data_IF_345357610090
#
_entry.id   IF_345357610090
#
_cell.length_a   1.000
_cell.length_b   1.000
_cell.length_c   1.000
_cell.angle_alpha   90.00
_cell.angle_beta   90.00
_cell.angle_gamma   90.00
#
_symmetry.space_group_name_H-M   'P 1'
#
loop_
_entity.id
_entity.type
_entity.pdbx_description
1 polymer ?
#
# COMPACT_ATOMS: atom_id res chain seq x y z
N UNK A 1 12.72 -18.73 -8.19
CA UNK A 1 12.01 -19.89 -7.12
C UNK A 1 12.21 -19.75 -5.59
N UNK A 2 13.70 -19.58 -5.57
CA UNK A 2 14.71 -20.10 -4.09
C UNK A 2 14.12 -18.93 -3.14
N UNK A 3 14.46 -17.55 -4.04
CA UNK A 3 14.17 -16.37 -2.90
C UNK A 3 12.96 -15.73 -3.25
N UNK A 4 11.80 -16.41 -3.84
CA UNK A 4 10.46 -16.44 -3.84
C UNK A 4 10.25 -17.12 -2.21
N UNK A 5 10.69 -18.51 -1.98
CA UNK A 5 10.31 -19.13 -0.65
C UNK A 5 10.85 -18.55 0.56
N UNK A 6 12.17 -18.24 0.38
CA UNK A 6 12.78 -17.38 1.15
C UNK A 6 11.90 -16.34 1.82
N UNK A 7 11.34 -15.19 1.04
CA UNK A 7 10.75 -14.23 1.24
C UNK A 7 9.61 -14.67 2.13
N UNK A 8 9.03 -15.70 1.71
CA UNK A 8 7.57 -16.70 2.51
C UNK A 8 7.83 -17.05 3.73
N UNK A 9 9.21 -17.56 3.89
CA UNK A 9 9.64 -18.20 4.92
C UNK A 9 10.09 -16.72 5.99
N UNK A 10 10.68 -16.08 5.63
CA UNK A 10 10.73 -14.65 6.31
C UNK A 10 9.80 -13.81 6.49
N UNK A 11 8.41 -13.98 6.18
CA UNK A 11 7.30 -13.29 6.47
C UNK A 11 6.22 -14.35 7.20
N UNK A 12 6.62 -15.79 7.70
CA UNK A 12 6.50 -16.32 8.53
C UNK A 12 7.08 -16.58 9.86
N UNK A 13 8.84 -15.73 9.65
CA UNK A 13 9.22 -15.92 10.75
C UNK A 13 8.44 -14.58 11.43
N UNK A 14 8.74 -13.74 11.06
CA UNK A 14 8.11 -12.08 11.13
C UNK A 14 6.61 -12.85 11.91
N UNK A 15 5.69 -13.11 11.66
CA UNK A 15 4.68 -13.93 12.54
C UNK A 15 4.43 -14.20 13.59
N UNK A 16 5.60 -15.52 13.68
CA UNK A 16 5.81 -16.17 14.89
C UNK A 16 6.47 -14.86 15.66
N UNK A 17 7.37 -14.70 15.28
CA UNK A 17 7.89 -13.44 16.23
C UNK A 17 6.65 -12.07 16.93
N UNK A 18 6.24 -11.99 16.15
CA UNK A 18 5.08 -11.22 16.36
C UNK A 18 3.75 -11.47 17.51
N UNK A 19 3.75 -12.74 17.01
CA UNK A 19 2.67 -13.67 17.72
C UNK A 19 3.37 -14.66 19.17
N UNK A 20 4.54 -14.48 19.30
CA UNK A 20 5.57 -15.59 20.36
C UNK A 20 5.27 -15.10 21.68
N UNK A 21 4.29 -14.19 22.11
CA UNK A 21 4.50 -13.98 23.50
C UNK A 21 2.33 -13.14 23.88
N UNK A 22 1.84 -13.30 22.59
CA UNK A 22 0.37 -13.36 22.33
C UNK A 22 -0.56 -14.11 23.11
N UNK A 23 -1.25 -13.96 23.88
CA UNK A 23 -2.10 -15.01 24.25
C UNK A 23 -3.67 -15.21 23.08
N UNK A 24 -3.90 -16.19 23.13
CA UNK A 24 -4.35 -16.72 22.73
C UNK A 24 -5.68 -15.85 22.38
N UNK A 25 -6.57 -15.49 23.37
CA UNK A 25 -7.68 -15.00 23.90
C UNK A 25 -7.26 -13.42 23.71
N UNK A 26 -6.08 -12.50 23.97
CA UNK A 26 -5.78 -11.47 23.29
C UNK A 26 -5.59 -11.01 22.05
N UNK A 27 -6.33 -10.11 21.57
CA UNK A 27 -6.07 -9.53 20.08
C UNK A 27 -4.82 -8.86 20.11
N UNK A 28 -4.40 -8.96 19.04
CA UNK A 28 -2.72 -7.98 18.55
C UNK A 28 -3.53 -6.56 18.55
N UNK A 29 -3.52 -6.00 19.22
CA UNK A 29 -3.50 -4.65 19.33
C UNK A 29 -2.23 -3.74 18.74
N UNK A 30 -2.23 -4.19 17.67
CA UNK A 30 -1.71 -2.95 17.13
C UNK A 30 -2.50 -1.88 16.60
N UNK A 31 -2.06 -1.38 18.27
CA UNK A 31 -2.64 0.18 18.30
C UNK A 31 -3.50 0.82 17.38
N UNK A 32 -4.76 1.18 17.37
CA UNK A 32 -5.85 2.15 16.35
C UNK A 32 -5.85 2.00 15.37
N UNK A 33 -5.27 0.51 14.38
CA UNK A 33 -5.74 0.06 13.53
C UNK A 33 -7.49 -0.37 13.77
N UNK A 34 -7.97 0.33 12.38
CA UNK A 34 -9.58 0.10 12.37
C UNK A 34 -10.23 -1.27 12.04
N UNK A 35 -10.35 -1.91 13.98
CA UNK A 35 -10.44 -3.24 13.48
C UNK A 35 -12.18 -3.36 13.52
N UNK A 36 -12.64 -4.42 12.41
CA UNK A 36 -13.50 -5.19 12.34
C UNK A 36 -14.04 -5.76 13.18
N UNK A 37 -14.93 -6.09 14.21
CA UNK A 37 -15.22 -7.51 14.72
C UNK A 37 -15.94 -8.32 13.92
N UNK A 38 -16.46 -8.07 13.18
CA UNK A 38 -17.05 -8.97 12.73
C UNK A 38 -17.89 -9.00 11.21
N UNK A 39 -18.58 -9.72 10.49
CA UNK A 39 -19.21 -9.50 8.76
C UNK A 39 -19.80 -8.54 8.93
N UNK A 40 -20.90 -8.23 9.65
CA UNK A 40 -21.91 -7.18 9.65
C UNK A 40 -21.80 -5.55 9.68
N UNK A 41 -20.37 -5.87 10.60
CA UNK A 41 -19.81 -4.71 10.86
C UNK A 41 -19.15 -3.99 9.43
N UNK A 42 -18.47 -4.67 9.33
CA UNK A 42 -17.72 -4.92 7.91
C UNK A 42 -18.19 -4.43 6.67
N UNK A 43 -19.52 -5.28 6.42
CA UNK A 43 -20.35 -4.91 5.85
C UNK A 43 -21.04 -3.77 5.31
N UNK A 44 -21.40 -2.84 6.55
CA UNK A 44 -22.34 -2.13 6.56
C UNK A 44 -21.43 -1.10 6.26
N UNK A 45 -19.97 -0.75 6.69
CA UNK A 45 -19.48 -0.19 6.38
C UNK A 45 -18.41 -0.07 5.09
N UNK A 46 -18.34 -0.77 4.37
CA UNK A 46 -18.51 -0.90 3.07
C UNK A 46 -19.66 -0.21 1.96
N UNK A 47 -20.32 0.61 2.30
CA UNK A 47 -21.32 1.17 1.67
C UNK A 47 -20.77 2.45 2.24
N UNK A 48 -20.57 3.75 1.07
CA UNK A 48 -20.40 5.21 1.30
C UNK A 48 -21.82 5.34 1.13
N UNK A 49 -23.11 4.86 1.15
CA UNK A 49 -24.13 5.62 1.75
C UNK A 49 -24.90 4.71 2.77
N UNK A 50 -25.32 4.36 3.46
CA UNK A 50 -26.33 3.91 4.46
C UNK A 50 -27.44 4.52 4.57
N UNK A 51 -28.53 4.15 4.07
CA UNK A 51 -29.88 5.12 4.17
C UNK A 51 -30.65 5.04 5.69
N UNK A 52 -29.72 4.50 6.80
CA UNK A 52 -29.93 4.67 7.90
C UNK A 52 -29.07 6.09 8.52
N UNK A 53 -28.37 6.71 7.86
CA UNK A 53 -27.45 7.80 8.57
C UNK A 53 -27.59 8.87 8.22
N UNK A 54 -28.81 9.06 7.20
CA UNK A 54 -29.32 10.57 5.99
C UNK A 54 -27.98 11.25 5.54
N UNK A 55 -27.00 10.09 4.74
CA UNK A 55 -26.48 10.14 3.58
C UNK A 55 -24.78 10.97 4.70
N UNK A 56 -24.65 10.78 5.66
CA UNK A 56 -23.06 11.43 5.92
C UNK A 56 -21.90 10.45 5.37
N UNK A 57 -21.59 10.45 4.47
CA UNK A 57 -20.73 9.35 4.13
C UNK A 57 -18.97 9.72 4.64
N UNK A 58 -18.44 9.10 4.58
CA UNK A 58 -17.21 9.05 5.25
C UNK A 58 -16.50 8.44 3.87
N UNK A 59 -16.32 8.94 2.73
CA UNK A 59 -15.81 8.43 1.71
C UNK A 59 -14.31 8.65 1.40
N UNK A 60 -13.82 9.45 2.15
CA UNK A 60 -12.46 9.50 2.44
C UNK A 60 -11.51 8.31 3.37
N UNK A 61 -12.41 7.98 4.38
CA UNK A 61 -12.00 6.67 5.31
C UNK A 61 -12.05 5.66 3.97
N UNK A 62 -13.42 5.51 3.33
CA UNK A 62 -13.69 4.38 2.63
C UNK A 62 -12.51 4.22 1.81
N UNK A 63 -11.86 5.11 0.97
CA UNK A 63 -11.20 4.69 -0.01
C UNK A 63 -9.65 4.87 1.21
N UNK A 64 -9.24 4.84 1.94
CA UNK A 64 -8.27 4.44 2.78
C UNK A 64 -8.29 2.97 3.34
N UNK A 65 -9.70 2.60 3.48
CA UNK A 65 -10.03 1.05 4.13
C UNK A 65 -10.34 0.33 2.59
N UNK A 66 -10.75 0.27 1.93
CA UNK A 66 -10.81 -0.31 0.86
C UNK A 66 -10.63 -1.63 0.96
N UNK A 67 -8.89 -1.84 0.63
CA UNK A 67 -8.86 -3.47 0.73
C UNK A 67 -8.78 -4.65 2.03
N UNK A 68 -8.90 -3.16 3.25
CA UNK A 68 -9.10 -3.62 4.72
C UNK A 68 -10.67 -4.95 4.76
N UNK A 69 -11.26 -3.47 4.35
CA UNK A 69 -12.90 -3.89 4.38
C UNK A 69 -12.98 -4.86 3.31
N UNK A 70 -12.38 -5.01 2.37
CA UNK A 70 -12.36 -6.73 1.64
C UNK A 70 -11.76 -7.73 1.94
N UNK A 71 -10.55 -7.27 2.32
CA UNK A 71 -10.06 -8.11 3.14
C UNK A 71 -11.44 -9.10 4.44
N UNK A 72 -11.46 -8.29 5.19
CA UNK A 72 -12.09 -8.74 6.40
C UNK A 72 -13.91 -9.27 5.93
N UNK A 73 -14.36 -9.08 4.99
CA UNK A 73 -15.42 -9.14 4.32
C UNK A 73 -15.41 -10.60 3.79
N UNK A 74 -13.80 -10.82 3.51
CA UNK A 74 -13.50 -12.49 2.44
C UNK A 74 -13.39 -13.45 3.69
N UNK A 75 -12.35 -12.97 4.72
CA UNK A 75 -11.93 -13.27 5.96
C UNK A 75 -13.00 -13.46 6.53
N UNK A 76 -14.19 -13.21 7.13
CA UNK A 76 -15.30 -13.93 7.99
C UNK A 76 -16.25 -14.67 7.33
N UNK A 77 -16.20 -14.09 5.98
CA UNK A 77 -16.74 -15.21 5.33
C UNK A 77 -16.48 -16.37 5.08
N UNK A 78 -15.15 -17.20 5.60
CA UNK A 78 -14.61 -18.36 5.69
C UNK A 78 -14.02 -18.58 7.24
N UNK A 79 -13.83 -17.47 8.05
CA UNK A 79 -12.59 -18.31 9.36
C UNK A 79 -13.84 -17.02 10.15
N UNK A 80 -14.87 -17.35 11.56
CA UNK A 80 -15.90 -16.55 12.68
C UNK A 80 -14.75 -16.05 13.07
N UNK A 81 -13.90 -16.63 13.63
CA UNK A 81 -12.66 -16.07 14.99
C UNK A 81 -11.57 -14.92 14.23
N UNK A 82 -11.61 -13.86 15.28
CA UNK A 82 -11.02 -12.42 14.72
C UNK A 82 -10.01 -12.49 15.05
N UNK A 83 -9.47 -13.77 16.01
CA UNK A 83 -7.53 -14.19 15.81
C UNK A 83 -7.41 -14.87 14.92
N UNK A 84 -7.99 -15.49 14.13
CA UNK A 84 -7.07 -16.11 12.98
C UNK A 84 -7.36 -14.94 11.85
N UNK A 85 -8.27 -14.01 11.64
CA UNK A 85 -8.36 -13.33 10.74
C UNK A 85 -7.08 -12.56 10.77
N UNK A 86 -7.39 -11.76 12.11
CA UNK A 86 -5.68 -11.06 12.24
C UNK A 86 -4.42 -11.70 12.02
N UNK A 87 -4.06 -13.02 12.69
CA UNK A 87 -2.75 -13.45 12.03
C UNK A 87 -2.99 -13.69 11.18
N UNK A 88 -3.64 -14.19 9.99
CA UNK A 88 -3.99 -14.17 8.33
C UNK A 88 -3.72 -13.15 7.81
N UNK A 89 -4.25 -12.15 8.49
CA UNK A 89 -3.71 -10.30 7.50
C UNK A 89 -2.75 -10.11 7.71
N UNK A 90 -1.58 -9.97 9.30
CA UNK A 90 -0.66 -9.69 9.43
C UNK A 90 0.41 -10.83 8.37
N UNK A 91 -0.22 -12.15 8.17
CA UNK A 91 0.64 -12.76 7.28
C UNK A 91 0.58 -12.55 6.05
N UNK A 92 -0.30 -12.03 5.37
CA UNK A 92 -1.05 -11.66 3.88
C UNK A 92 0.00 -10.55 3.84
N UNK A 93 0.50 -9.36 5.08
CA UNK A 93 0.89 -8.33 5.37
C UNK A 93 2.37 -8.24 4.59
N UNK A 94 3.10 -9.45 5.60
CA UNK A 94 4.38 -9.72 5.17
C UNK A 94 4.80 -10.40 4.37
N UNK A 95 3.61 -10.90 3.72
CA UNK A 95 3.83 -11.85 2.14
C UNK A 95 3.74 -10.54 1.07
N UNK A 96 3.15 -9.41 1.36
CA UNK A 96 2.80 -8.83 0.42
C UNK A 96 4.43 -7.73 0.71
N UNK A 97 4.63 -7.54 1.56
CA UNK A 97 6.11 -6.34 1.69
C UNK A 97 7.45 -7.27 1.26
N UNK A 98 7.63 -8.18 1.44
CA UNK A 98 9.05 -9.08 1.17
C UNK A 98 8.86 -9.20 -0.20
N UNK A 99 7.78 -9.72 -0.87
CA UNK A 99 7.42 -10.50 -2.06
C UNK A 99 7.43 -9.56 -3.66
N UNK A 100 6.69 -8.74 -2.95
CA UNK A 100 6.14 -7.99 -4.53
C UNK A 100 7.08 -6.93 -4.77
N UNK A 101 7.61 -6.02 -3.76
CA UNK A 101 8.93 -5.09 -4.21
C UNK A 101 9.98 -6.29 -4.95
N UNK A 102 10.06 -7.41 -4.73
CA UNK A 102 11.34 -8.55 -5.14
C UNK A 102 11.30 -8.74 -6.56
N UNK A 103 9.54 -9.09 -6.99
CA UNK A 103 9.22 -8.94 -8.23
C UNK A 103 9.05 -7.26 -9.17
N UNK A 104 8.82 -6.44 -8.68
CA UNK A 104 9.10 -5.16 -8.91
C UNK A 104 10.47 -4.36 -9.06
N UNK A 105 11.62 -4.92 -8.25
CA UNK A 105 12.91 -4.83 -8.57
C UNK A 105 13.71 -5.76 -9.54
N UNK A 106 12.75 -6.68 -9.71
CA UNK A 106 13.89 -8.08 -10.52
C UNK A 106 12.99 -7.77 -11.83
N UNK A 107 11.93 -6.94 -11.81
CA UNK A 107 11.70 -6.17 -13.33
C UNK A 107 12.78 -5.17 -13.63
N UNK A 108 12.61 -4.03 -12.95
CA UNK A 108 13.54 -2.86 -12.72
C UNK A 108 15.25 -2.97 -13.64
N UNK A 109 15.36 -4.06 -12.93
CA UNK A 109 17.23 -4.57 -12.80
C UNK A 109 17.25 -4.57 -14.55
N UNK A 110 16.29 -5.43 -15.29
CA UNK A 110 16.50 -5.90 -16.61
C UNK A 110 16.53 -4.85 -17.41
N UNK A 111 16.01 -3.28 -17.05
CA UNK A 111 15.95 -2.41 -17.62
C UNK A 111 17.26 -1.54 -17.29
N UNK A 112 17.45 -1.21 -16.24
CA UNK A 112 18.61 -0.42 -15.65
C UNK A 112 19.93 -1.39 -15.39
N UNK A 113 20.14 -2.39 -15.80
CA UNK A 113 21.36 -3.14 -15.40
C UNK A 113 21.41 -4.45 -16.29
N UNK A 114 22.62 -4.24 -17.55
CA UNK A 114 22.58 -5.27 -18.20
C UNK A 114 23.23 -6.98 -17.48
N UNK A 115 24.14 -6.42 -16.38
CA UNK A 115 24.32 -7.93 -15.21
C UNK A 115 23.46 -7.67 -14.29
N UNK A 116 22.73 -9.17 -14.19
CA UNK A 116 21.47 -9.14 -13.01
C UNK A 116 21.81 -9.93 -12.30
N UNK A 117 22.51 -9.53 -10.93
CA UNK A 117 22.67 -10.71 -10.12
C UNK A 117 21.06 -10.37 -8.61
N UNK A 118 20.55 -11.34 -8.79
CA UNK A 118 19.61 -11.45 -8.01
C UNK A 118 19.28 -11.93 -6.86
N UNK A 119 20.57 -12.01 -6.07
CA UNK A 119 20.75 -11.60 -4.60
C UNK A 119 21.06 -10.65 -4.42
N UNK A 120 21.52 -9.33 -5.06
CA UNK A 120 21.59 -8.14 -4.82
C UNK A 120 20.03 -7.20 -5.04
N UNK A 121 19.29 -8.08 -5.78
CA UNK A 121 18.27 -7.21 -6.17
C UNK A 121 17.18 -7.68 -4.97
N UNK A 122 17.39 -8.96 -4.45
CA UNK A 122 16.76 -9.49 -3.29
C UNK A 122 17.53 -8.67 -1.98
N UNK A 123 18.85 -8.62 -1.93
CA UNK A 123 18.59 -7.38 -0.39
C UNK A 123 18.52 -5.77 -0.72
N UNK A 124 18.19 -5.36 -1.99
CA UNK A 124 18.04 -4.26 -2.22
C UNK A 124 16.11 -4.17 -1.97
N UNK A 125 15.41 -5.40 -2.57
CA UNK A 125 14.24 -5.30 -2.27
C UNK A 125 13.52 -5.97 -0.70
N UNK A 126 15.25 -6.57 0.03
CA UNK A 126 14.55 -6.25 1.39
C UNK A 126 15.02 -5.10 2.00
N UNK A 127 16.07 -4.53 1.84
CA UNK A 127 16.36 -2.94 2.37
C UNK A 127 15.27 -2.26 2.07
N UNK A 128 14.56 -2.35 1.17
CA UNK A 128 13.09 -1.52 0.29
C UNK A 128 11.89 -1.81 1.73
N UNK A 129 11.60 -3.40 1.66
CA UNK A 129 10.53 -4.14 2.57
C UNK A 129 10.98 -3.88 3.64
N UNK A 130 11.85 -3.30 4.61
CA UNK A 130 12.63 -3.55 5.64
C UNK A 130 12.87 -2.00 6.27
N UNK A 131 12.79 -0.92 5.65
CA UNK A 131 13.35 0.22 5.70
C UNK A 131 12.18 1.08 7.07
N UNK A 132 12.79 1.57 7.49
CA UNK A 132 13.00 2.93 8.88
C UNK A 132 11.14 3.39 8.70
N UNK A 133 10.58 3.94 7.27
CA UNK A 133 9.27 3.73 7.12
C UNK A 133 8.45 2.76 7.53
N UNK A 134 8.95 1.61 7.10
CA UNK A 134 7.90 0.86 6.70
C UNK A 134 7.93 -0.08 8.49
N UNK A 135 9.17 0.10 9.48
CA UNK A 135 9.21 -0.46 11.02
C UNK A 135 8.47 0.91 11.83
N UNK A 136 8.31 1.78 11.31
CA UNK A 136 7.23 3.19 11.95
C UNK A 136 6.16 2.84 11.72
N UNK A 137 5.54 2.45 9.72
CA UNK A 137 4.02 2.31 9.95
C UNK A 137 3.69 0.68 10.63
N UNK A 138 4.41 -0.76 10.68
CA UNK A 138 3.96 -1.55 11.72
C UNK A 138 4.07 -1.30 13.38
N UNK A 139 4.48 -0.51 13.43
CA UNK A 139 4.45 -0.57 15.21
C UNK A 139 3.46 1.40 15.23
N UNK A 140 2.99 2.06 14.41
CA UNK A 140 2.78 3.50 14.34
C UNK A 140 1.09 3.16 13.80
N UNK A 141 0.17 2.24 14.05
CA UNK A 141 -1.37 1.69 13.76
C UNK A 141 -1.59 2.72 12.48
N UNK A 142 -0.50 2.43 11.56
CA UNK A 142 -0.75 2.79 9.76
C UNK A 142 -0.60 1.62 9.05
N UNK A 143 -0.56 0.66 9.37
CA UNK A 143 -0.03 -0.62 8.59
C UNK A 143 -1.33 -1.37 7.82
N UNK A 144 -2.56 -0.54 7.20
CA UNK A 144 -3.37 -0.58 6.56
C UNK A 144 -2.89 -1.08 5.68
N UNK A 145 -3.60 -2.35 4.94
CA UNK A 145 -3.29 -3.49 3.93
C UNK A 145 -3.67 -1.84 2.52
N UNK A 146 -4.46 -1.06 2.71
CA UNK A 146 -4.25 0.48 1.27
C UNK A 146 -2.90 1.22 1.62
N UNK A 147 -2.45 1.83 2.40
CA UNK A 147 -0.95 2.46 2.47
C UNK A 147 0.16 1.03 2.30
N UNK A 148 -0.16 -0.12 2.20
CA UNK A 148 0.77 -1.19 2.25
C UNK A 148 0.35 -1.49 0.51
N UNK A 149 -0.45 -1.79 0.19
CA UNK A 149 -0.54 -1.93 -1.38
C UNK A 149 0.29 -1.15 -2.25
N UNK A 150 -0.25 0.20 -1.56
CA UNK A 150 0.27 1.59 -2.55
C UNK A 150 1.89 1.17 -2.03
N UNK A 151 2.34 1.21 -1.16
CA UNK A 151 3.93 1.33 -0.89
C UNK A 151 4.52 -0.13 -1.64
N UNK A 152 4.07 -1.26 -1.65
CA UNK A 152 4.77 -2.73 -2.09
C UNK A 152 4.45 -2.66 -3.48
N UNK A 153 3.63 -1.86 -4.40
CA UNK A 153 3.27 -2.18 -5.76
C UNK A 153 4.23 -0.61 -6.59
N UNK A 154 4.41 0.21 -5.54
CA UNK A 154 5.57 1.06 -6.95
C UNK A 154 6.67 0.87 -7.32
N UNK A 155 7.83 -0.11 -7.28
CA UNK A 155 8.39 -0.29 -7.67
C UNK A 155 8.11 -1.34 -9.02
N UNK A 156 7.34 -1.99 -8.84
CA UNK A 156 6.59 -2.31 -10.16
C UNK A 156 5.53 -1.53 -11.07
N UNK A 157 5.43 -0.34 -10.10
CA UNK A 157 4.68 0.47 -11.14
C UNK A 157 5.42 1.20 -12.18
N UNK A 158 6.47 1.45 -11.40
CA UNK A 158 7.56 2.44 -12.07
C UNK A 158 8.22 1.91 -13.29
N UNK A 159 8.30 0.22 -13.25
CA UNK A 159 8.62 -0.84 -14.17
C UNK A 159 7.45 -0.48 -15.20
N UNK A 160 6.33 -0.76 -14.94
CA UNK A 160 5.38 -0.52 -16.23
C UNK A 160 5.26 1.12 -16.49
N UNK A 161 5.22 2.04 -15.72
CA UNK A 161 5.04 3.05 -16.25
C UNK A 161 6.25 3.45 -17.50
N UNK A 162 7.39 2.63 -17.00
CA UNK A 162 8.31 3.21 -17.58
C UNK A 162 8.58 2.73 -19.14
N UNK A 163 8.49 1.38 -19.15
CA UNK A 163 8.23 0.32 -20.06
C UNK A 163 6.72 1.15 -21.15
N UNK A 164 5.90 1.24 -20.69
CA UNK A 164 4.63 2.04 -21.49
C UNK A 164 5.20 3.06 -22.33
N UNK A 165 5.70 4.36 -21.31
CA UNK A 165 5.84 5.66 -22.09
C UNK A 165 7.09 5.80 -22.46
N UNK A 166 8.48 4.78 -22.39
CA UNK A 166 9.73 4.79 -23.17
C UNK A 166 9.92 3.69 -24.22
N UNK A 167 9.28 3.37 -24.13
CA UNK A 167 9.36 1.98 -24.89
C UNK A 167 8.23 1.03 -25.56
N UNK A 168 8.32 0.67 -26.70
CA UNK A 168 7.34 0.60 -27.35
C UNK A 168 6.76 -1.09 -26.86
N UNK A 169 5.82 -0.70 -26.49
CA UNK A 169 4.79 -1.90 -25.77
C UNK A 169 3.65 -1.79 -25.91
N UNK A 170 3.00 -3.23 -26.46
CA UNK A 170 1.53 -3.30 -26.83
C UNK A 170 0.74 -2.72 -25.79
N UNK A 171 -1.04 -3.42 -26.09
CA UNK A 171 -1.74 -2.62 -25.17
C UNK A 171 -1.78 -3.06 -24.20
N UNK A 172 -1.93 -4.35 -24.11
CA UNK A 172 -2.04 -5.51 -22.56
C UNK A 172 -0.75 -4.70 -21.63
N UNK A 173 0.07 -4.49 -21.78
CA UNK A 173 0.74 -3.59 -20.81
C UNK A 173 0.10 -2.12 -20.35
N UNK A 174 -0.14 -1.87 -21.26
CA UNK A 174 -0.79 -0.37 -20.67
C UNK A 174 -2.36 -0.62 -19.74
N UNK A 175 -3.07 -1.18 -20.38
CA UNK A 175 -4.12 -2.04 -19.43
C UNK A 175 -3.66 -2.84 -17.93
N UNK A 176 -2.12 -3.22 -17.90
CA UNK A 176 -1.84 -3.71 -16.58
C UNK A 176 -1.32 -2.84 -16.04
N UNK A 177 -0.92 -1.45 -16.43
CA UNK A 177 -0.61 -0.36 -16.01
C UNK A 177 -1.39 0.08 -15.33
N UNK A 178 -2.53 0.49 -15.85
CA UNK A 178 -3.91 1.35 -15.35
C UNK A 178 -4.00 0.63 -13.97
N UNK A 179 -4.26 -0.66 -14.12
CA UNK A 179 -4.83 -1.62 -12.87
C UNK A 179 -3.80 -1.49 -11.90
N UNK A 180 -2.75 -1.47 -12.21
CA UNK A 180 -1.73 -1.01 -11.17
C UNK A 180 -1.48 0.32 -10.33
N UNK A 181 -1.85 0.66 -11.27
CA UNK A 181 -2.34 2.73 -10.69
C UNK A 181 -3.30 2.92 -10.23
N UNK A 182 -4.44 1.73 -10.55
CA UNK A 182 -5.83 1.60 -9.71
C UNK A 182 -5.68 1.49 -8.46
N UNK A 183 -4.56 0.34 -8.26
CA UNK A 183 -4.90 -0.50 -6.84
C UNK A 183 -3.75 0.45 -5.98
N UNK A 184 -2.83 1.63 -6.62
CA UNK A 184 -2.63 2.03 -5.65
C UNK A 184 -2.92 3.67 -5.07
N UNK A 185 -4.14 3.82 -5.88
CA UNK A 185 -4.60 4.68 -6.19
C UNK A 185 -5.48 4.93 -4.85
N UNK A 186 -6.15 4.23 -4.13
CA UNK A 186 -6.39 4.10 -3.10
C UNK A 186 -6.22 4.90 -1.85
N UNK A 187 -4.75 5.18 -1.52
CA UNK A 187 -4.13 5.65 -1.37
C UNK A 187 -3.04 7.05 -2.09
N UNK A 188 -4.06 7.81 -2.15
CA UNK A 188 -3.81 9.20 -2.87
C UNK A 188 -2.43 10.10 -2.61
N UNK A 189 -2.28 10.37 -1.60
CA UNK A 189 -0.53 10.50 -0.97
C UNK A 189 -0.01 9.95 -1.56
N UNK A 190 0.37 8.66 -1.58
CA UNK A 190 1.25 7.77 -1.90
C UNK A 190 1.21 7.68 -4.14
N UNK A 191 0.10 7.62 -4.25
CA UNK A 191 -0.08 8.18 -5.67
C UNK A 191 0.43 9.17 -6.41
N UNK A 192 0.28 10.30 -5.68
CA UNK A 192 1.01 12.06 -5.85
C UNK A 192 2.34 11.88 -5.78
N UNK A 193 2.96 11.19 -4.39
CA UNK A 193 4.49 11.28 -4.73
C UNK A 193 4.74 10.47 -5.42
N UNK A 194 4.72 9.44 -5.93
CA UNK A 194 4.78 8.21 -6.94
C UNK A 194 4.97 9.02 -8.40
N UNK A 195 3.92 10.14 -8.38
CA UNK A 195 3.61 10.08 -10.19
C UNK A 195 5.10 11.85 -9.89
N UNK A 196 4.61 12.45 -9.13
CA UNK A 196 6.10 13.37 -9.14
C UNK A 196 7.44 13.08 -9.22
N UNK A 197 7.96 11.46 -8.30
CA UNK A 197 9.05 10.76 -8.85
C UNK A 197 8.65 10.62 -10.01
N UNK A 198 7.96 9.98 -10.91
CA UNK A 198 7.61 10.19 -12.23
C UNK A 198 7.86 10.92 -13.18
N UNK A 199 7.73 11.71 -13.11
CA UNK A 199 7.63 13.29 -13.47
C UNK A 199 8.88 13.58 -13.48
N UNK A 200 9.71 13.55 -12.62
CA UNK A 200 11.46 14.11 -12.46
C UNK A 200 12.21 13.14 -13.27
N UNK A 201 11.63 12.17 -12.79
CA UNK A 201 12.65 10.64 -13.53
C UNK A 201 12.04 11.29 -15.32
N UNK A 202 11.21 11.15 -15.30
CA UNK A 202 11.18 11.61 -17.15
C UNK A 202 11.78 13.09 -17.39
N UNK A 203 11.66 13.45 -17.17
CA UNK A 203 12.36 15.07 -17.10
C UNK A 203 14.10 14.82 -17.34
N UNK A 204 14.78 14.10 -16.21
CA UNK A 204 16.08 13.40 -16.09
C UNK A 204 16.46 12.75 -17.61
N UNK A 205 15.33 11.82 -17.86
CA UNK A 205 15.55 11.05 -19.55
C UNK A 205 15.37 12.14 -20.83
N UNK A 206 15.19 12.84 -20.24
CA UNK A 206 15.02 14.19 -21.61
C UNK A 206 16.23 15.15 -22.04
N UNK A 207 16.65 15.58 -20.88
CA UNK A 207 18.04 15.87 -20.50
C UNK A 207 19.48 15.64 -21.36
N UNK A 208 19.55 13.89 -21.49
CA UNK A 208 20.59 13.73 -22.48
C UNK A 208 20.52 13.68 -23.94
N UNK A 209 19.79 13.80 -24.35
CA UNK A 209 19.19 13.16 -25.89
C UNK A 209 19.24 14.53 -26.68
N UNK A 210 19.96 14.38 -27.85
CA UNK A 210 20.42 15.66 -28.92
C UNK A 210 18.90 15.57 -29.55
N UNK A 211 17.62 14.76 -29.63
CA UNK A 211 16.42 14.80 -30.01
C UNK A 211 15.34 13.83 -29.00
N UNK A 212 15.31 14.65 -27.53
CA UNK A 212 14.27 13.75 -26.90
C UNK A 212 13.06 13.21 -27.34
N UNK A 213 12.75 12.42 -27.02
CA UNK A 213 11.45 11.07 -27.70
C UNK A 213 10.20 12.05 -27.01
N UNK A 214 9.93 13.60 -26.90
CA UNK A 214 8.38 14.37 -26.25
C UNK A 214 7.79 13.68 -27.16
N UNK A 215 7.40 13.58 -27.87
CA UNK A 215 6.16 13.77 -28.92
C UNK A 215 5.73 12.33 -28.77
N UNK A 216 6.49 10.99 -28.97
CA UNK A 216 6.21 9.52 -28.06
C UNK A 216 5.47 9.42 -27.17
N UNK A 217 6.49 10.19 -25.96
CA UNK A 217 6.10 9.89 -24.67
C UNK A 217 4.43 10.75 -24.78
N UNK A 218 4.63 11.77 -24.91
CA UNK A 218 2.75 12.64 -24.40
C UNK A 218 1.86 11.39 -24.92
N UNK A 219 2.09 11.42 -26.82
CA UNK A 219 1.13 10.48 -27.15
C UNK A 219 0.78 8.96 -25.93
N UNK A 220 2.10 8.68 -25.82
CA UNK A 220 1.98 7.41 -24.82
C UNK A 220 1.19 7.78 -23.13
N UNK A 221 1.44 8.89 -23.07
CA UNK A 221 0.71 9.78 -21.74
C UNK A 221 -0.31 9.66 -21.83
N UNK A 222 -1.17 10.21 -22.89
CA UNK A 222 -2.27 10.20 -23.35
C UNK A 222 -3.32 9.35 -23.59
N UNK A 223 -2.90 8.18 -24.19
CA UNK A 223 -3.26 7.00 -23.83
C UNK A 223 -3.43 6.12 -22.35
N UNK A 224 -2.28 6.45 -22.05
CA UNK A 224 -2.47 6.11 -20.45
C UNK A 224 -3.06 6.62 -19.55
N UNK A 225 -3.57 7.51 -19.69
CA UNK A 225 -4.57 8.86 -19.24
C UNK A 225 -5.78 8.78 -19.51
N UNK A 226 -6.29 8.19 -21.02
CA UNK A 226 -7.91 7.83 -21.47
C UNK A 226 -7.81 6.31 -20.86
N UNK A 227 -7.18 5.52 -20.85
CA UNK A 227 -7.30 4.28 -20.31
C UNK A 227 -7.69 4.72 -18.79
N UNK A 228 -6.96 5.01 -18.00
CA UNK A 228 -7.29 5.80 -16.60
C UNK A 228 -8.81 6.24 -15.98
N UNK A 229 -9.39 7.10 -17.18
CA UNK A 229 -10.43 7.77 -17.09
C UNK A 229 -11.85 7.55 -16.56
N UNK A 230 -11.99 5.52 -16.69
CA UNK A 230 -13.14 5.51 -15.76
C UNK A 230 -12.66 5.12 -14.51
N UNK A 231 -11.54 5.15 -14.07
CA UNK A 231 -11.26 5.44 -12.70
C UNK A 231 -11.60 6.81 -12.01
N UNK A 232 -11.20 8.28 -12.82
CA UNK A 232 -11.42 8.76 -12.34
C UNK A 232 -12.60 9.64 -11.35
N UNK A 233 -13.67 8.48 -11.65
CA UNK A 233 -15.07 8.78 -10.88
C UNK A 233 -14.69 8.75 -9.99
N UNK A 234 -14.22 8.07 -9.48
CA UNK A 234 -14.09 7.27 -7.89
C UNK A 234 -13.18 8.48 -7.10
N UNK A 235 -12.40 9.27 -8.10
CA UNK A 235 -11.40 9.99 -6.98
C UNK A 235 -11.77 11.40 -6.83
N UNK A 236 -12.56 11.95 -8.41
CA UNK A 236 -14.00 12.85 -8.22
C UNK A 236 -14.72 13.06 -7.37
N UNK A 237 -15.41 11.51 -6.90
CA UNK A 237 -16.31 11.44 -5.56
C UNK A 237 -15.46 11.99 -4.33
N UNK A 238 -13.89 10.99 -4.43
CA UNK A 238 -13.20 11.50 -2.44
C UNK A 238 -12.90 12.58 -2.95
N UNK A 239 -12.10 13.59 -3.65
CA UNK A 239 -11.96 14.85 -3.84
C UNK A 239 -12.97 15.90 -3.77
N UNK A 240 -14.27 15.64 -4.57
CA UNK A 240 -15.44 16.05 -3.55
C UNK A 240 -15.61 16.45 -2.62
N UNK A 241 -15.67 15.23 -1.70
CA UNK A 241 -15.72 14.87 -0.29
C UNK A 241 -15.14 15.39 0.65
N UNK A 242 -13.75 15.15 0.00
CA UNK A 242 -12.95 16.12 0.42
C UNK A 242 -12.82 17.47 1.09
N UNK A 243 -13.03 18.17 -0.58
CA UNK A 243 -12.92 19.42 -0.67
C UNK A 243 -13.52 20.61 0.21
N UNK A 244 -15.30 19.97 -0.69
CA UNK A 244 -16.62 20.52 -0.39
C UNK A 244 -17.73 20.07 0.41
N UNK A 245 -16.51 19.05 1.88
CA UNK A 245 -17.93 18.42 2.59
C UNK A 245 -16.68 18.78 3.84
N UNK A 246 -16.01 19.37 4.51
CA UNK A 246 -15.23 18.95 5.25
C UNK A 246 -15.54 18.58 6.53
N UNK A 247 -15.00 17.38 6.79
CA UNK A 247 -15.62 16.41 8.10
C UNK A 247 -15.05 17.14 9.43
N UNK A 248 -15.67 17.88 10.02
CA UNK A 248 -14.75 18.38 11.35
C UNK A 248 -14.22 17.34 12.03
N UNK A 249 -14.14 16.31 12.06
CA UNK A 249 -13.65 14.88 12.51
C UNK A 249 -12.82 14.24 11.89
N UNK A 250 -12.33 14.67 10.70
CA UNK A 250 -10.43 14.70 10.24
C UNK A 250 -9.77 14.25 10.70
N UNK A 251 -9.27 13.76 11.69
CA UNK A 251 -8.44 13.22 12.91
C UNK A 251 -6.94 12.80 12.03
N UNK A 252 -6.46 13.76 11.30
CA UNK A 252 -5.26 13.05 10.27
C UNK A 252 -4.39 12.37 10.95
N UNK A 253 -4.87 10.92 10.55
CA UNK A 253 -4.73 9.64 11.27
C UNK A 253 -3.37 9.32 11.04
N UNK A 254 -2.23 10.30 10.72
CA UNK A 254 -0.99 10.03 10.38
C UNK A 254 -0.15 10.78 11.39
N UNK A 255 -0.99 12.38 11.61
CA UNK A 255 -0.20 13.00 12.90
C UNK A 255 -0.03 12.34 14.20
N UNK A 256 -0.82 11.77 14.64
CA UNK A 256 -1.01 11.35 16.65
C UNK A 256 0.54 10.11 16.23
N UNK A 257 0.20 9.33 15.46
CA UNK A 257 1.64 8.50 15.58
C UNK A 257 3.12 9.35 15.38
N UNK A 258 3.26 9.85 14.54
CA UNK A 258 4.53 10.88 14.47
C UNK A 258 4.87 11.74 15.44
N UNK A 259 3.90 12.17 16.02
CA UNK A 259 3.90 12.98 17.34
C UNK A 259 4.28 12.68 18.65
N UNK A 260 4.12 11.05 18.63
CA UNK A 260 4.37 10.24 19.66
C UNK A 260 5.59 9.35 19.53
N UNK A 261 6.16 9.14 18.47
CA UNK A 261 7.89 8.52 17.79
C UNK A 261 8.70 9.37 18.10
N UNK A 262 9.08 10.77 19.27
CA UNK A 262 9.76 11.50 19.73
C UNK A 262 11.01 10.96 19.64
N UNK A 263 11.42 9.79 19.87
CA UNK A 263 12.78 9.01 20.45
C UNK A 263 13.64 8.75 19.73
N UNK A 264 13.51 9.13 18.29
CA UNK A 264 14.59 9.11 17.29
C UNK A 264 14.52 7.38 16.64
N UNK A 265 15.60 7.15 15.92
CA UNK A 265 15.57 6.29 15.47
C UNK A 265 15.54 4.35 15.74
N UNK A 266 15.95 4.55 17.22
CA UNK A 266 16.26 3.32 17.89
C UNK A 266 15.12 3.21 18.33
N UNK A 267 14.13 4.13 18.72
CA UNK A 267 12.62 3.68 19.72
C UNK A 267 11.46 2.58 18.84
N UNK A 268 11.63 3.18 17.20
CA UNK A 268 10.89 1.99 16.70
C UNK A 268 11.47 0.37 16.41
N UNK A 269 12.72 0.62 16.90
CA UNK A 269 13.75 -0.74 16.38
C UNK A 269 13.15 -1.36 17.70
N UNK A 270 13.57 -0.69 19.03
CA UNK A 270 13.44 -1.48 20.81
C UNK A 270 11.60 -1.52 20.88
N UNK A 271 10.90 -0.88 19.59
CA UNK A 271 9.42 -0.95 20.22
C UNK A 271 9.03 -1.84 19.12
N UNK A 272 9.26 -2.89 19.10
CA UNK A 272 8.77 -3.93 18.06
C UNK A 272 7.72 -4.39 18.09
N UNK A 273 7.12 -4.54 19.46
CA UNK A 273 5.57 -4.48 19.84
C UNK A 273 5.64 -3.37 20.71
N UNK A 274 5.08 -1.97 21.02
CA UNK A 274 4.53 -1.74 21.94
C UNK A 274 3.58 -2.43 22.54
N UNK A 275 3.07 -3.11 23.26
CA UNK A 275 1.50 -2.90 24.08
C UNK A 275 1.47 -1.93 24.19
N UNK A 276 0.62 -1.05 23.87
CA UNK A 276 0.21 -0.20 24.48
C UNK A 276 -0.97 -0.69 25.64
N UNK A 277 -0.80 -0.47 26.60
CA UNK A 277 -1.11 -0.88 28.14
C UNK A 277 -2.44 0.34 27.78
N UNK A 278 -3.63 -0.32 27.13
CA UNK A 278 -4.87 -0.01 27.65
C UNK A 278 -5.13 -1.42 28.80
N UNK A 279 -4.74 -1.26 29.70
CA UNK A 279 -4.98 -1.69 31.02
C UNK A 279 -6.18 -1.28 31.15
N UNK A 280 -7.43 -0.96 30.96
CA UNK A 280 -8.88 -0.77 31.77
C UNK A 280 -9.74 -0.71 30.80
N UNK A 281 -10.55 -2.23 30.68
CA UNK A 281 -12.44 -1.74 30.84
C UNK A 281 -12.71 -3.06 31.70
#
# INVERSE_FOLDING_TARGET
MKYYLFSVFIAVVLVFISYNSVPHDSFLFVHDEYLHLDFCHTYNDMFAVMFRDFGTSNLSLFSLRFFDLLYFLTAYSIVSSVYWVQVILLLLKFILLTTVPYFGFKRLSKILSPKQDLLVIYLVSLFYALNTFTVIYLNGNAFQLTPLISFVLAPLAFYLVYKVLFTKSPLYMFAGTVLVLYAMSFYLVFLVVFFLFVGVYALLQLLPSPRPPVLPILKRGLILSALYLPYLLLYALVLYSTIIVPSNTASSSGGDTYNSLKGGFVTPLLMLYSWGIYNIW
#
